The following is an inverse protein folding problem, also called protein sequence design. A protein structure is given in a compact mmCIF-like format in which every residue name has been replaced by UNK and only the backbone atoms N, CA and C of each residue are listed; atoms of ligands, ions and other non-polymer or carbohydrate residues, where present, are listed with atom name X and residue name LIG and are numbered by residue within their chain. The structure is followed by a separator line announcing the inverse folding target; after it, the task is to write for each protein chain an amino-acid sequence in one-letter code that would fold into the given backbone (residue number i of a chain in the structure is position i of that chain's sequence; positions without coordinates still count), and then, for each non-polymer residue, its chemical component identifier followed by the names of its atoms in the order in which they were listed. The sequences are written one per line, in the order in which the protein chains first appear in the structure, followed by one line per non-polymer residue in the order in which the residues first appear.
data_IF_898607166743
#
_entry.id   IF_898607166743
#
_cell.length_a   1.000
_cell.length_b   1.000
_cell.length_c   1.000
_cell.angle_alpha   90.00
_cell.angle_beta   90.00
_cell.angle_gamma   90.00
#
_symmetry.space_group_name_H-M   'P 1'
#
loop_
_entity.id
_entity.type
_entity.pdbx_description
1 polymer ?
#
# COMPACT_ATOMS: atom_id res chain seq x y z
N UNK A 1 -4.63 14.14 -9.48
CA UNK A 1 -2.90 13.56 -9.16
C UNK A 1 -3.39 12.33 -9.23
N UNK A 2 -2.23 11.73 -9.73
CA UNK A 2 -2.85 10.18 -9.65
C UNK A 2 -2.29 9.94 -8.10
N UNK A 3 -3.80 9.74 -7.27
CA UNK A 3 -3.76 9.13 -5.59
C UNK A 3 -4.66 7.45 -5.35
N UNK A 4 -4.66 6.71 -6.40
CA UNK A 4 -5.21 5.41 -5.94
C UNK A 4 -4.18 4.71 -5.30
N UNK A 5 -3.15 5.12 -6.02
CA UNK A 5 -1.69 3.84 -5.68
C UNK A 5 -1.04 3.89 -3.97
N UNK A 6 -1.06 5.03 -3.51
CA UNK A 6 -0.99 5.03 -2.68
C UNK A 6 -1.38 5.28 -1.37
N UNK A 7 -3.33 5.13 -1.55
CA UNK A 7 -3.91 5.35 -0.28
C UNK A 7 -4.20 4.51 0.32
N UNK A 8 -3.60 3.26 0.13
CA UNK A 8 -4.04 2.06 1.30
C UNK A 8 -2.87 1.98 2.22
N UNK A 9 -1.77 2.39 2.33
CA UNK A 9 -1.46 2.77 3.16
C UNK A 9 -1.76 3.92 4.06
N UNK A 10 -2.14 5.18 3.97
CA UNK A 10 -2.45 6.49 4.40
C UNK A 10 -3.75 5.98 5.13
N UNK A 11 -4.88 5.65 4.56
CA UNK A 11 -5.93 5.10 4.96
C UNK A 11 -5.75 4.49 6.35
N UNK A 12 -4.63 3.36 6.40
CA UNK A 12 -4.35 2.38 7.54
C UNK A 12 -3.21 2.87 8.36
N UNK A 13 -2.81 4.03 8.42
CA UNK A 13 -1.58 4.60 9.07
C UNK A 13 -2.06 5.70 10.17
N UNK A 14 -2.45 6.82 9.31
CA UNK A 14 -3.23 8.24 9.29
C UNK A 14 -3.98 8.08 10.39
N UNK A 15 -4.28 8.98 11.74
CA UNK A 15 -5.40 9.26 12.13
C UNK A 15 -5.11 10.93 12.48
N UNK A 16 -5.99 11.62 12.99
CA UNK A 16 -5.34 13.30 13.43
C UNK A 16 -4.79 13.32 14.73
N UNK A 17 -4.19 12.35 15.30
CA UNK A 17 -3.74 12.45 16.44
C UNK A 17 -2.02 11.96 15.75
N UNK A 18 -2.09 11.19 14.83
CA UNK A 18 -1.02 10.88 14.40
C UNK A 18 0.53 11.93 13.98
N UNK A 19 1.69 11.96 14.95
CA UNK A 19 2.92 12.71 14.95
C UNK A 19 2.87 13.16 13.83
N UNK A 20 3.58 14.16 13.33
CA UNK A 20 4.75 15.00 11.58
C UNK A 20 5.39 14.24 11.33
N UNK A 21 6.19 13.24 12.34
CA UNK A 21 7.44 12.75 11.41
C UNK A 21 6.91 11.30 11.31
N UNK A 22 5.58 10.54 11.57
CA UNK A 22 5.08 9.03 11.19
C UNK A 22 4.25 9.54 10.22
N UNK A 23 3.52 11.30 10.10
CA UNK A 23 3.02 11.37 8.57
C UNK A 23 3.32 11.38 7.20
N UNK A 24 4.72 12.24 7.31
CA UNK A 24 5.97 12.03 6.54
C UNK A 24 6.81 10.77 6.18
N UNK A 25 6.87 10.20 7.34
CA UNK A 25 7.20 8.54 6.77
C UNK A 25 6.19 7.59 6.32
N UNK A 26 4.97 7.85 6.16
CA UNK A 26 3.93 7.34 5.60
C UNK A 26 3.79 7.70 4.17
N UNK A 27 3.69 9.36 4.37
CA UNK A 27 3.75 10.10 3.21
C UNK A 27 5.04 9.37 2.33
N UNK A 28 5.92 9.23 2.14
CA UNK A 28 6.86 8.62 1.76
C UNK A 28 6.28 7.09 0.97
N UNK A 29 6.12 6.62 1.86
CA UNK A 29 5.63 4.59 1.69
C UNK A 29 4.66 5.25 0.49
N UNK A 30 3.87 6.11 0.76
CA UNK A 30 2.57 6.42 -0.08
C UNK A 30 2.86 6.63 -1.56
N UNK A 31 4.15 7.26 -1.75
CA UNK A 31 4.47 7.99 -2.47
C UNK A 31 5.89 6.98 -3.18
N UNK A 32 6.06 5.65 -2.97
CA UNK A 32 6.89 5.07 -3.15
C UNK A 32 6.39 3.85 -4.22
N UNK A 33 5.14 3.44 -3.23
CA UNK A 33 3.99 2.52 -3.83
C UNK A 33 3.49 3.11 -5.47
N UNK A 34 3.97 4.58 -5.61
CA UNK A 34 2.99 5.43 -6.34
C UNK A 34 3.54 5.16 -7.85
N UNK A 35 5.11 5.77 -7.07
CA UNK A 35 6.15 5.94 -8.26
C UNK A 35 6.55 4.07 -9.03
N UNK A 36 6.29 3.44 -7.89
CA UNK A 36 6.46 1.85 -8.53
C UNK A 36 5.03 1.61 -9.61
N UNK A 37 4.46 1.85 -9.46
CA UNK A 37 2.75 1.25 -10.09
C UNK A 37 2.64 2.44 -11.00
N UNK A 38 2.71 3.77 -11.48
CA UNK A 38 2.44 4.47 -12.28
C UNK A 38 3.88 5.55 -12.80
N UNK A 39 4.49 5.72 -14.08
CA UNK A 39 5.34 6.15 -14.30
C UNK A 39 5.11 7.30 -14.71
N UNK A 40 3.56 7.89 -14.46
CA UNK A 40 2.98 9.54 -14.72
C UNK A 40 3.33 9.87 -13.51
N UNK A 41 4.09 9.29 -12.32
CA UNK A 41 4.51 10.07 -11.24
C UNK A 41 5.70 9.78 -11.40
N UNK A 42 6.95 10.97 -10.63
CA UNK A 42 8.27 10.75 -10.84
C UNK A 42 9.21 11.24 -9.72
N UNK A 43 10.48 11.53 -9.41
CA UNK A 43 11.36 12.15 -8.59
C UNK A 43 11.67 13.48 -9.65
N UNK A 44 12.28 14.35 -8.96
CA UNK A 44 12.04 14.27 -7.43
C UNK A 44 10.70 14.97 -6.64
N UNK A 45 10.96 14.78 -5.49
CA UNK A 45 9.40 14.96 -4.85
C UNK A 45 9.78 16.14 -3.80
N UNK A 46 9.01 17.10 -3.80
CA UNK A 46 9.33 17.81 -2.41
C UNK A 46 8.57 17.83 -1.21
N UNK A 47 9.02 17.63 -0.15
CA UNK A 47 8.11 17.33 1.13
C UNK A 47 8.33 18.43 2.11
N UNK A 48 7.55 18.79 2.92
CA UNK A 48 7.37 19.75 3.30
C UNK A 48 6.81 19.52 4.81
N UNK A 49 7.24 19.92 6.07
CA UNK A 49 6.23 19.50 7.49
C UNK A 49 6.21 21.34 7.90
N UNK A 50 5.27 21.19 8.52
CA UNK A 50 4.41 22.67 9.05
C UNK A 50 4.49 22.24 10.32
N UNK A 51 4.60 22.95 11.42
CA UNK A 51 4.24 22.91 12.70
C UNK A 51 3.11 23.84 13.15
N UNK A 52 2.10 23.74 13.96
CA UNK A 52 1.09 24.33 14.11
C UNK A 52 1.46 25.18 15.18
N UNK A 53 1.03 26.84 14.58
CA UNK A 53 1.56 28.09 15.42
C UNK A 53 3.12 28.57 15.13
N UNK A 54 3.59 27.66 14.13
CA UNK A 54 5.38 28.06 14.29
C UNK A 54 5.43 29.55 13.40
N UNK A 55 4.41 30.09 12.31
CA UNK A 55 4.42 30.52 11.02
C UNK A 55 5.77 30.74 10.57
N UNK A 56 6.68 29.53 10.61
CA UNK A 56 7.94 29.42 10.02
C UNK A 56 7.85 27.70 9.48
N UNK A 57 8.66 26.96 8.55
CA UNK A 57 9.29 26.50 7.99
C UNK A 57 10.24 25.85 7.98
N UNK A 58 11.02 25.07 8.38
CA UNK A 58 12.59 24.91 8.51
C UNK A 58 12.23 23.35 8.43
N UNK A 59 11.51 22.92 7.79
CA UNK A 59 11.42 21.47 7.28
C UNK A 59 11.26 21.24 5.84
N UNK A 60 11.71 21.57 5.03
CA UNK A 60 11.77 21.51 3.79
C UNK A 60 12.92 20.42 3.21
N UNK A 61 12.52 19.36 2.22
CA UNK A 61 13.86 18.30 1.35
C UNK A 61 13.42 18.48 0.18
N UNK A 62 13.85 18.51 -0.83
CA UNK A 62 13.72 17.98 -2.21
C UNK A 62 14.76 16.40 -2.24
N UNK A 63 14.02 15.43 -2.97
CA UNK A 63 13.77 14.37 -2.64
C UNK A 63 14.12 13.64 -3.88
N UNK A 64 15.73 13.33 -4.13
CA UNK A 64 15.63 12.55 -5.67
C UNK A 64 16.19 11.34 -5.14
N UNK A 65 16.54 10.21 -6.31
CA UNK A 65 16.68 9.14 -6.46
C UNK A 65 17.62 8.53 -5.70
N UNK A 66 18.51 10.08 -5.10
CA UNK A 66 19.59 9.61 -4.37
C UNK A 66 19.81 9.45 -3.16
N UNK A 67 18.53 10.41 -2.64
CA UNK A 67 18.33 10.84 -0.94
C UNK A 67 18.83 9.10 -0.39
N UNK A 68 19.28 9.13 0.63
CA UNK A 68 19.82 7.73 1.29
C UNK A 68 18.56 7.40 2.52
N UNK A 69 17.83 8.41 2.85
CA UNK A 69 16.74 8.05 3.49
C UNK A 69 15.64 7.95 2.84
N UNK A 70 15.30 7.80 0.95
CA UNK A 70 14.10 7.65 0.36
C UNK A 70 14.31 6.08 -0.35
N UNK A 71 15.69 5.78 -0.64
CA UNK A 71 16.48 4.50 -0.70
C UNK A 71 16.43 3.93 0.55
N UNK A 72 16.18 3.47 1.70
CA UNK A 72 16.24 2.93 2.96
C UNK A 72 14.71 2.90 2.86
N UNK A 73 13.90 3.70 2.54
CA UNK A 73 12.12 3.49 3.16
C UNK A 73 11.82 2.65 1.82
N UNK A 74 12.42 2.82 0.51
CA UNK A 74 12.22 2.05 -0.50
C UNK A 74 12.35 0.11 -0.63
N UNK A 75 13.68 -0.22 -0.22
CA UNK A 75 13.97 -1.20 0.28
C UNK A 75 13.65 -1.71 1.80
N UNK A 76 13.69 -1.70 2.73
CA UNK A 76 13.19 -2.22 3.74
C UNK A 76 11.19 -1.95 3.66
N UNK A 77 10.89 -1.60 3.34
CA UNK A 77 9.66 -1.33 2.82
C UNK A 77 9.16 -2.58 2.02
N UNK A 78 9.98 -2.45 0.94
CA UNK A 78 9.54 -4.04 0.38
C UNK A 78 9.82 -4.97 0.90
N UNK A 79 11.27 -4.85 1.73
CA UNK A 79 11.37 -6.25 2.49
C UNK A 79 10.19 -6.94 3.12
N UNK A 80 10.13 -5.86 4.25
CA UNK A 80 9.03 -6.07 5.32
C UNK A 80 7.87 -6.45 4.63
N UNK A 81 6.72 -5.94 3.61
CA UNK A 81 5.97 -6.14 3.02
C UNK A 81 6.14 -7.74 2.17
N UNK A 82 7.17 -8.23 1.98
CA UNK A 82 7.33 -9.72 1.45
C UNK A 82 7.69 -10.77 2.83
N UNK A 83 8.27 -10.21 3.79
CA UNK A 83 8.36 -11.35 5.16
C UNK A 83 6.84 -11.56 5.77
N UNK A 84 6.31 -10.41 5.93
CA UNK A 84 4.90 -10.27 6.69
C UNK A 84 4.19 -11.35 5.31
N UNK A 85 3.83 -11.38 4.13
CA UNK A 85 3.29 -11.83 2.76
C UNK A 85 3.65 -13.46 3.29
N UNK A 86 4.92 -13.48 3.45
CA UNK A 86 5.87 -15.42 3.77
C UNK A 86 4.78 -15.75 4.55
N UNK A 87 4.83 -14.31 5.66
CA UNK A 87 4.59 -15.47 7.52
C UNK A 87 2.75 -15.70 7.23
N UNK A 88 1.86 -15.50 5.88
CA UNK A 88 0.37 -15.62 6.10
C UNK A 88 0.23 -16.88 5.75
N UNK A 89 -0.27 -17.95 6.13
CA UNK A 89 -0.27 -19.49 5.74
C UNK A 89 -1.44 -19.53 4.55
N UNK A 90 -0.71 -20.53 3.68
CA UNK A 90 -1.22 -20.41 2.15
C UNK A 90 -3.04 -20.88 2.92
N UNK A 91 -3.54 -20.77 1.79
CA UNK A 91 -5.24 -20.63 1.44
C UNK A 91 -5.27 -22.56 1.23
N UNK A 92 -6.07 -23.39 2.66
CA UNK A 92 -6.82 -24.50 1.99
C UNK A 92 -7.78 -24.63 1.57
N UNK A 93 -7.14 -25.42 0.14
CA UNK A 93 -8.99 -25.47 -0.90
C UNK A 93 -9.50 -26.52 -0.76
N UNK A 94 -9.11 -27.99 0.03
CA UNK A 94 -9.75 -28.41 0.18
C UNK A 94 -10.70 -28.91 1.44
N UNK A 95 -10.89 -28.03 2.32
CA UNK A 95 -11.16 -28.42 3.61
C UNK A 95 -10.53 -29.09 4.81
N UNK A 96 -9.14 -29.42 4.34
CA UNK A 96 -8.24 -30.11 5.41
C UNK A 96 -8.06 -29.19 6.88
N UNK A 97 -7.85 -29.35 7.52
CA UNK A 97 -7.66 -28.75 8.89
C UNK A 97 -6.89 -27.83 9.33
N UNK A 98 -7.52 -26.57 8.85
CA UNK A 98 -6.44 -25.46 9.18
C UNK A 98 -7.37 -24.30 10.22
N UNK A 99 -6.64 -23.34 10.79
CA UNK A 99 -7.50 -22.31 12.06
C UNK A 99 -8.64 -21.67 11.19
N UNK A 100 -8.03 -21.28 10.25
CA UNK A 100 -8.70 -20.30 9.70
C UNK A 100 -8.43 -20.71 8.06
N UNK A 101 -10.24 -21.73 7.34
CA UNK A 101 -10.28 -22.15 6.05
C UNK A 101 -10.80 -21.19 5.34
N UNK A 102 -10.50 -21.41 4.01
CA UNK A 102 -10.78 -20.94 2.53
C UNK A 102 -12.56 -21.19 2.59
N UNK A 103 -13.70 -20.57 3.45
CA UNK A 103 -15.21 -21.20 3.10
C UNK A 103 -15.77 -20.55 1.94
N UNK A 104 -16.49 -21.36 1.14
CA UNK A 104 -17.46 -20.17 0.26
C UNK A 104 -18.11 -20.03 0.83
N UNK A 105 -19.18 -18.64 0.01
CA UNK A 105 -20.11 -17.97 0.64
C UNK A 105 -21.44 -19.04 0.32
N UNK A 106 -21.85 -18.99 1.63
CA UNK A 106 -23.65 -18.96 1.43
C UNK A 106 -24.68 -18.34 1.04
N UNK A 107 -24.33 -16.86 0.32
CA UNK A 107 -25.11 -15.58 -0.58
C UNK A 107 -24.63 -15.94 -1.65
N UNK A 108 -23.07 -16.40 -1.84
CA UNK A 108 -23.17 -16.28 -3.67
C UNK A 108 -22.44 -17.56 -4.39
N UNK A 109 -23.03 -17.39 -5.19
CA UNK A 109 -22.36 -19.23 -5.94
C UNK A 109 -20.84 -18.69 -6.45
N UNK A 110 -20.28 -20.37 -6.57
CA UNK A 110 -19.02 -19.59 -7.26
C UNK A 110 -19.19 -19.38 -8.97
N UNK A 111 -17.96 -19.12 -9.22
CA UNK A 111 -18.11 -18.95 -11.23
C UNK A 111 -18.14 -20.92 -11.37
N UNK A 112 -19.08 -20.79 -12.07
CA UNK A 112 -19.31 -21.82 -13.04
C UNK A 112 -18.60 -22.09 -14.26
N UNK A 113 -17.60 -23.29 -14.63
CA UNK A 113 -17.14 -23.23 -16.08
C UNK A 113 -18.48 -23.25 -16.85
N UNK A 114 -18.50 -22.47 -18.09
CA UNK A 114 -18.91 -22.41 -19.38
C UNK A 114 -18.85 -23.55 -19.94
N UNK A 115 -19.36 -24.58 -19.97
CA UNK A 115 -19.77 -26.07 -20.60
C UNK A 115 -20.83 -25.77 -21.68
N UNK A 116 -21.83 -24.92 -21.93
CA UNK A 116 -22.28 -24.57 -23.05
C UNK A 116 -22.56 -23.11 -23.47
N UNK A 117 -22.48 -22.74 -25.06
CA UNK A 117 -22.55 -21.52 -25.30
C UNK A 117 -23.67 -20.42 -24.60
N UNK A 118 -24.92 -20.81 -24.35
CA UNK A 118 -26.00 -20.27 -23.26
C UNK A 118 -25.02 -19.61 -21.81
N UNK A 119 -24.14 -19.99 -21.62
CA UNK A 119 -23.46 -19.91 -20.10
C UNK A 119 -22.36 -18.88 -19.75
N UNK A 120 -22.20 -18.28 -21.19
CA UNK A 120 -21.44 -17.15 -21.38
C UNK A 120 -22.14 -15.55 -20.70
N UNK A 121 -21.71 -15.54 -19.51
CA UNK A 121 -21.88 -13.99 -18.61
C UNK A 121 -21.32 -13.10 -19.86
N UNK A 122 -22.13 -12.25 -20.29
CA UNK A 122 -21.46 -10.93 -21.45
C UNK A 122 -20.65 -10.18 -20.63
#
# INVERSE_FOLDING_TARGET
GESKYGKPILDRVLTPATPLDEAAKCALVSMDSTLKSNLSVGLPLDLLVYREGSFSTDQVVCIDEKNPYFQMIHSTWGQRLREVFEGIADPVWDGGATEHPLAASDRFAPMGKITKPEDRIV
#
